data_IF_939078450824
#
_entry.id   IF_939078450824
#
_cell.length_a   1.000
_cell.length_b   1.000
_cell.length_c   1.000
_cell.angle_alpha   90.00
_cell.angle_beta   90.00
_cell.angle_gamma   90.00
#
_symmetry.space_group_name_H-M   'P 1'
#
loop_
_entity.id
_entity.type
_entity.pdbx_description
1 polymer ?
#
# COMPACT_ATOMS: atom_id res chain seq x y z
N UNK A 1 9.14 -39.94 9.56
CA UNK A 1 9.38 -38.09 9.35
C UNK A 1 9.86 -37.48 10.77
N UNK A 2 11.19 -37.28 10.77
CA UNK A 2 11.81 -36.56 11.79
C UNK A 2 11.19 -35.16 11.42
N UNK A 3 10.40 -34.50 12.60
CA UNK A 3 10.05 -33.32 13.14
C UNK A 3 11.46 -32.24 13.40
N UNK A 4 12.09 -33.14 13.90
CA UNK A 4 13.36 -32.02 14.70
C UNK A 4 14.54 -31.49 14.36
N UNK A 5 14.09 -31.15 12.68
CA UNK A 5 14.90 -30.10 11.81
C UNK A 5 14.20 -29.05 10.84
N UNK A 6 13.39 -28.64 11.55
CA UNK A 6 12.96 -28.06 11.28
C UNK A 6 13.91 -26.35 12.01
N UNK A 7 15.07 -25.94 11.30
CA UNK A 7 15.37 -24.72 11.81
C UNK A 7 14.29 -23.74 12.19
N UNK A 8 13.91 -23.50 13.62
CA UNK A 8 13.14 -22.53 14.03
C UNK A 8 12.94 -21.04 13.40
N UNK A 9 12.35 -20.86 12.86
CA UNK A 9 12.01 -19.98 11.86
C UNK A 9 12.74 -18.54 12.76
N UNK A 10 14.02 -18.30 12.22
CA UNK A 10 14.58 -16.90 12.40
C UNK A 10 13.59 -16.01 12.61
N UNK A 11 13.72 -15.66 13.93
CA UNK A 11 12.43 -14.78 14.73
C UNK A 11 12.27 -13.85 13.68
N UNK A 12 10.57 -13.24 13.31
CA UNK A 12 10.42 -12.61 12.63
C UNK A 12 10.52 -10.81 13.20
N UNK A 13 11.53 -10.15 12.52
CA UNK A 13 11.98 -9.05 13.08
C UNK A 13 10.99 -7.93 12.23
N UNK A 14 9.92 -7.43 13.71
CA UNK A 14 9.13 -6.17 13.15
C UNK A 14 9.44 -5.28 12.75
N UNK A 15 10.89 -4.96 13.43
CA UNK A 15 11.61 -3.32 13.69
C UNK A 15 12.34 -3.28 12.54
N UNK A 16 12.92 -4.40 11.72
CA UNK A 16 13.44 -4.02 10.09
C UNK A 16 13.33 -2.83 9.69
N UNK A 17 14.24 -2.63 9.17
CA UNK A 17 13.85 -1.17 7.86
C UNK A 17 13.29 -1.34 6.55
N UNK A 18 13.09 -2.59 6.39
CA UNK A 18 11.88 -3.51 5.10
C UNK A 18 10.49 -2.46 5.83
N UNK A 19 10.12 -2.92 7.41
CA UNK A 19 8.99 -2.91 7.96
C UNK A 19 8.69 -1.41 7.85
N UNK A 20 9.35 -0.68 8.29
CA UNK A 20 9.74 0.76 8.75
C UNK A 20 9.47 1.30 7.41
N UNK A 21 10.18 0.81 6.30
CA UNK A 21 9.77 1.48 4.61
C UNK A 21 8.63 1.29 4.26
N UNK A 22 7.84 -0.35 4.30
CA UNK A 22 6.70 -0.42 4.21
C UNK A 22 5.71 0.58 4.99
N UNK A 23 5.74 0.71 6.13
CA UNK A 23 5.07 1.56 6.69
C UNK A 23 5.14 3.12 5.90
N UNK A 24 5.70 3.37 5.96
CA UNK A 24 6.41 4.92 4.77
C UNK A 24 5.80 5.01 3.85
N UNK A 25 6.19 3.47 2.51
CA UNK A 25 5.14 3.64 1.47
C UNK A 25 2.97 3.51 1.49
N UNK A 26 3.13 3.33 2.99
CA UNK A 26 1.36 2.97 3.25
C UNK A 26 0.91 4.51 3.30
N UNK A 27 1.90 5.21 4.28
CA UNK A 27 1.38 6.39 4.45
C UNK A 27 1.33 7.18 3.25
N UNK A 28 2.82 7.41 2.66
CA UNK A 28 2.69 8.42 1.41
C UNK A 28 1.51 7.64 0.19
N UNK A 29 1.04 6.43 0.31
CA UNK A 29 -0.10 5.78 -0.60
C UNK A 29 -0.94 6.97 0.12
N UNK A 30 -1.99 7.09 1.14
CA UNK A 30 -2.56 7.73 1.92
C UNK A 30 -2.24 8.89 0.99
N UNK A 31 -1.55 9.55 1.43
CA UNK A 31 -0.83 11.34 1.01
C UNK A 31 -1.86 11.47 -0.37
N UNK A 32 -0.89 10.70 -1.58
CA UNK A 32 -1.32 11.03 -2.66
C UNK A 32 -2.77 10.26 -3.13
N UNK A 33 -3.45 9.32 -2.09
CA UNK A 33 -5.05 9.52 -2.52
C UNK A 33 -5.61 10.71 -1.83
N UNK A 34 -5.27 11.35 -0.82
CA UNK A 34 -5.68 12.41 -0.37
C UNK A 34 -5.11 13.90 -1.42
N UNK A 35 -4.19 14.25 -2.21
CA UNK A 35 -4.19 15.28 -2.54
C UNK A 35 -4.73 14.98 -4.28
N UNK A 36 -4.79 13.41 -4.69
CA UNK A 36 -5.07 13.30 -6.16
C UNK A 36 -6.28 12.64 -5.78
N UNK A 37 -7.30 12.86 -5.27
CA UNK A 37 -8.48 12.52 -5.03
C UNK A 37 -9.05 11.87 -6.57
N UNK A 38 -9.49 10.53 -6.78
CA UNK A 38 -9.86 9.83 -8.03
C UNK A 38 -10.79 10.89 -8.53
N UNK A 39 -10.16 11.39 -9.51
CA UNK A 39 -11.48 11.91 -10.39
C UNK A 39 -12.52 11.10 -11.16
N UNK A 40 -12.19 10.38 -11.51
CA UNK A 40 -12.90 9.03 -11.99
C UNK A 40 -12.42 7.96 -10.85
N UNK A 41 -13.81 6.93 -10.66
CA UNK A 41 -13.49 5.74 -9.46
C UNK A 41 -12.33 5.04 -9.88
N UNK A 42 -11.76 4.93 -10.86
CA UNK A 42 -10.51 4.17 -11.45
C UNK A 42 -8.91 4.71 -11.65
N UNK A 43 -8.76 5.70 -11.33
CA UNK A 43 -7.90 6.74 -11.35
C UNK A 43 -6.42 6.22 -10.56
N UNK A 44 -6.83 5.78 -8.73
CA UNK A 44 -6.10 5.49 -7.68
C UNK A 44 -7.24 3.77 -7.07
N UNK A 45 -7.07 2.99 -7.77
CA UNK A 45 -7.69 1.85 -7.27
C UNK A 45 -6.46 0.55 -6.74
N UNK A 46 -5.55 0.76 -6.89
CA UNK A 46 -4.64 -0.56 -6.95
C UNK A 46 -3.25 0.36 -6.71
N UNK A 47 -2.55 -0.48 -5.21
CA UNK A 47 -1.28 0.11 -4.98
C UNK A 47 -0.35 -1.13 -5.28
N UNK A 48 1.22 -1.31 -4.64
CA UNK A 48 2.04 -1.81 -5.04
C UNK A 48 1.20 -3.25 -3.97
N UNK A 49 1.94 -4.31 -4.59
CA UNK A 49 1.30 -5.55 -3.40
C UNK A 49 1.93 -5.38 -2.06
N UNK A 50 2.93 -5.22 -1.95
CA UNK A 50 3.57 -4.88 -0.52
C UNK A 50 2.34 -3.84 0.08
N UNK A 51 2.03 -2.55 -0.42
CA UNK A 51 1.21 -1.57 0.24
C UNK A 51 -0.14 -2.17 0.53
N UNK A 52 -0.42 -3.42 -0.74
CA UNK A 52 -1.75 -3.78 -0.17
C UNK A 52 -1.74 -4.98 0.61
N UNK A 53 -0.44 -5.85 1.33
CA UNK A 53 -0.89 -6.31 2.00
C UNK A 53 -1.15 -5.53 3.43
N UNK A 54 -0.50 -4.48 3.53
CA UNK A 54 -0.78 -3.00 4.74
C UNK A 54 -1.80 -2.43 4.69
N UNK A 55 -2.73 -2.64 3.69
CA UNK A 55 -3.73 -1.57 3.63
C UNK A 55 -5.00 -2.62 4.03
N UNK A 56 -4.55 -3.51 3.57
CA UNK A 56 -5.64 -5.41 3.80
C UNK A 56 -5.41 -5.25 5.22
N UNK A 57 -4.36 -5.37 6.18
CA UNK A 57 -4.00 -5.15 7.65
C UNK A 57 -4.97 -4.00 8.23
N UNK A 58 -4.81 -2.66 7.66
CA UNK A 58 -5.68 -1.60 8.20
C UNK A 58 -7.23 -2.18 8.21
N UNK A 59 -7.66 -2.46 7.20
CA UNK A 59 -8.94 -2.32 6.77
C UNK A 59 -9.69 -3.72 7.59
N UNK A 60 -8.60 -4.73 8.27
CA UNK A 60 -9.04 -5.69 9.60
C UNK A 60 -9.92 -4.69 10.96
N UNK A 61 -8.95 -3.72 11.15
CA UNK A 61 -10.21 -2.83 11.97
C UNK A 61 -10.64 -1.85 11.09
N UNK A 62 -11.99 -1.99 10.85
CA UNK A 62 -12.87 -1.27 10.11
C UNK A 62 -13.27 0.35 10.78
N UNK A 63 -13.50 0.40 11.86
CA UNK A 63 -13.93 1.63 12.65
C UNK A 63 -12.33 2.08 12.66
N UNK A 64 -11.41 1.84 12.79
CA UNK A 64 -10.17 2.97 12.86
C UNK A 64 -9.49 2.95 11.57
N UNK A 65 -10.10 1.92 10.81
CA UNK A 65 -9.62 2.43 9.44
C UNK A 65 -10.63 3.39 8.97
N UNK A 66 -11.87 3.42 8.85
CA UNK A 66 -12.98 4.86 8.79
C UNK A 66 -12.64 6.02 9.15
N UNK A 67 -11.86 6.12 10.31
CA UNK A 67 -11.87 6.97 11.33
C UNK A 67 -10.61 7.87 11.09
N UNK A 68 -9.72 7.20 10.56
CA UNK A 68 -8.09 6.88 9.82
C UNK A 68 -8.18 7.58 8.62
N UNK A 69 -9.18 7.09 7.79
CA UNK A 69 -9.17 7.74 6.04
C UNK A 69 -10.07 8.74 5.96
N UNK A 70 -11.09 8.99 7.06
CA UNK A 70 -11.52 10.72 7.33
C UNK A 70 -10.85 11.27 7.74
N UNK A 71 -9.76 11.16 8.50
CA UNK A 71 -9.15 12.50 9.64
C UNK A 71 -7.70 12.76 8.35
N UNK A 72 -7.60 11.61 7.63
CA UNK A 72 -6.30 11.87 6.81
C UNK A 72 -6.69 12.26 5.49
N UNK A 73 -7.86 11.85 4.90
CA UNK A 73 -7.79 11.60 3.33
C UNK A 73 -9.01 12.56 3.57
N UNK A 74 -10.15 12.66 4.32
CA UNK A 74 -11.58 13.12 3.79
C UNK A 74 -12.34 12.45 3.79
N UNK A 75 -12.29 11.07 3.24
CA UNK A 75 -13.51 9.84 2.80
C UNK A 75 -12.99 8.47 2.79
N UNK A 76 -13.48 7.68 3.35
CA UNK A 76 -13.60 6.35 3.31
C UNK A 76 -12.76 6.34 1.62
N UNK A 77 -11.03 5.10 1.66
CA UNK A 77 -10.66 5.06 0.59
C UNK A 77 -11.58 3.44 0.04
N UNK A 78 -11.84 3.35 -0.75
CA UNK A 78 -12.65 1.72 -1.19
C UNK A 78 -11.70 1.20 -1.77
N UNK A 79 -11.21 -0.31 -1.64
CA UNK A 79 -11.01 -1.23 -1.74
C UNK A 79 -11.68 -1.86 -3.26
N UNK A 80 -11.47 -1.68 -4.25
CA UNK A 80 -11.81 -3.04 -5.33
C UNK A 80 -11.08 -4.30 -5.69
N UNK A 81 -11.68 -5.65 -4.93
CA UNK A 81 -11.24 -6.81 -5.55
C UNK A 81 -11.10 -7.19 -6.92
N UNK A 82 -10.29 -7.58 -7.50
CA UNK A 82 -10.08 -8.57 -8.61
C UNK A 82 -10.93 -9.77 -8.68
N UNK A 83 -12.17 -9.76 -9.70
CA UNK A 83 -12.31 -9.45 -10.60
C UNK A 83 -12.85 -8.00 -11.46
N UNK A 84 -13.33 -7.40 -10.48
CA UNK A 84 -14.46 -6.64 -10.53
C UNK A 84 -14.15 -5.17 -10.94
N UNK A 85 -12.54 -5.09 -11.81
CA UNK A 85 -11.80 -4.45 -12.18
C UNK A 85 -11.06 -4.70 -13.45
N UNK A 86 -11.04 -3.86 -14.99
CA UNK A 86 -10.44 -4.21 -16.07
C UNK A 86 -9.04 -4.55 -16.22
N UNK A 87 -8.13 -5.01 -17.00
CA UNK A 87 -7.09 -4.83 -16.95
C UNK A 87 -6.50 -3.87 -17.57
N UNK A 88 -6.89 -2.70 -17.65
CA UNK A 88 -6.87 -1.85 -18.52
C UNK A 88 -6.99 -0.85 -17.73
N UNK A 89 -7.70 -0.85 -16.48
CA UNK A 89 -8.00 -0.14 -15.25
C UNK A 89 -6.96 -0.20 -14.50
N UNK A 90 -6.66 -1.08 -14.11
CA UNK A 90 -5.32 -1.67 -13.42
C UNK A 90 -3.78 -1.25 -13.29
N UNK A 91 -3.79 -1.04 -14.86
CA UNK A 91 -2.67 -0.47 -16.06
C UNK A 91 -2.35 1.11 -15.60
N UNK A 92 -3.84 1.55 -15.92
CA UNK A 92 -3.76 2.97 -15.76
C UNK A 92 -3.74 3.79 -14.00
N UNK A 93 -4.35 2.83 -13.52
CA UNK A 93 -3.97 3.21 -11.98
C UNK A 93 -2.55 2.83 -11.55
N UNK A 94 -1.80 2.05 -12.10
CA UNK A 94 -0.78 1.94 -11.79
C UNK A 94 0.78 3.06 -12.59
N UNK A 95 0.08 3.39 -13.57
CA UNK A 95 0.54 4.55 -14.44
C UNK A 95 0.87 5.92 -13.53
N UNK A 96 -0.99 6.28 -13.19
CA UNK A 96 -1.33 7.22 -12.62
C UNK A 96 -0.25 7.82 -11.00
N UNK A 97 -0.54 6.11 -10.53
CA UNK A 97 0.01 6.36 -9.03
C UNK A 97 1.65 6.07 -9.26
N UNK A 98 2.37 5.60 -10.04
CA UNK A 98 3.72 6.04 -10.26
C UNK A 98 3.84 7.47 -10.85
N UNK A 99 3.39 8.37 -11.49
CA UNK A 99 3.45 9.17 -11.99
C UNK A 99 3.28 10.38 -10.56
N UNK A 100 2.17 10.60 -9.24
CA UNK A 100 1.88 10.79 -8.40
C UNK A 100 3.35 10.47 -7.54
N UNK A 101 3.93 9.76 -7.54
CA UNK A 101 4.77 9.36 -6.72
C UNK A 101 6.02 9.75 -6.90
N UNK A 102 6.61 9.65 -8.12
CA UNK A 102 7.49 10.91 -8.89
C UNK A 102 7.39 12.40 -8.44
N UNK A 103 6.19 12.55 -8.84
CA UNK A 103 5.96 14.08 -8.56
C UNK A 103 5.99 14.48 -7.11
N UNK A 104 5.54 13.52 -6.00
CA UNK A 104 5.66 14.19 -4.67
C UNK A 104 6.75 13.80 -3.80
N UNK A 105 7.31 12.47 -4.12
CA UNK A 105 8.67 12.05 -3.78
C UNK A 105 10.16 12.14 -4.20
N UNK A 106 9.77 12.42 -5.50
CA UNK A 106 10.95 12.24 -6.22
C UNK A 106 11.86 10.72 -6.34
N UNK A 107 11.01 9.75 -6.02
CA UNK A 107 11.62 8.92 -6.25
C UNK A 107 10.55 7.93 -7.21
N UNK A 108 10.97 6.64 -7.02
CA UNK A 108 10.07 5.72 -7.69
C UNK A 108 9.64 4.90 -6.70
N UNK A 109 8.65 4.26 -6.73
CA UNK A 109 7.76 3.55 -6.18
C UNK A 109 8.27 2.55 -5.87
N UNK A 110 8.87 1.63 -6.59
CA UNK A 110 9.79 0.62 -6.42
C UNK A 110 10.82 0.61 -5.62
N UNK A 111 11.57 1.90 -5.39
CA UNK A 111 12.79 2.05 -4.65
C UNK A 111 12.54 1.70 -3.13
N UNK A 112 11.27 2.29 -2.60
CA UNK A 112 11.05 2.55 -1.37
C UNK A 112 10.72 1.01 -0.17
N UNK A 113 10.78 -0.34 -1.30
CA UNK A 113 10.91 -1.09 -0.50
C UNK A 113 12.34 -1.63 -0.11
N UNK A 114 13.12 -1.03 -0.93
CA UNK A 114 14.58 -1.75 -0.55
C UNK A 114 15.62 -0.75 -0.15
N UNK A 115 16.19 0.31 -0.08
CA UNK A 115 16.90 0.97 0.40
C UNK A 115 17.14 1.82 1.33
N UNK A 116 17.51 1.12 2.61
CA UNK A 116 17.89 1.82 3.55
C UNK A 116 18.65 0.30 4.72
N UNK A 117 19.84 0.04 3.87
CA UNK A 117 21.11 -0.03 4.87
C UNK A 117 22.54 0.70 4.34
#
# INVERSE_FOLDING_TARGET
MDFENINPLKSIDFNSSVIKGLKKSYERFLDITAKYAPTKQYDLIHSTYAIDIIWHCHMQEPLKYANDCNRLVGYLIDHYPWPSIEKYQIKQSCQNLNRYWKEEFHNDMSIDHVEYD
#
